data_IF_993421112347
#
_entry.id   IF_993421112347
#
_cell.length_a   1.000
_cell.length_b   1.000
_cell.length_c   1.000
_cell.angle_alpha   90.00
_cell.angle_beta   90.00
_cell.angle_gamma   90.00
#
_symmetry.space_group_name_H-M   'P 1'
#
loop_
_entity.id
_entity.type
_entity.pdbx_description
1 polymer ?
#
# COMPACT_ATOMS: atom_id res chain seq x y z
N UNK A 1 -2.45 -12.87 -28.94
CA UNK A 1 -1.82 -12.30 -28.05
C UNK A 1 -2.19 -13.03 -26.46
N UNK A 2 -1.02 -13.73 -25.82
CA UNK A 2 -1.26 -14.95 -24.45
C UNK A 2 -3.05 -13.84 -23.50
N UNK A 3 -3.35 -14.58 -23.05
CA UNK A 3 -4.66 -14.10 -22.64
C UNK A 3 -4.15 -13.34 -21.12
N UNK A 4 -3.43 -13.97 -20.76
CA UNK A 4 -2.89 -13.19 -19.54
C UNK A 4 -2.12 -12.19 -19.56
N UNK A 5 -1.37 -11.99 -20.58
CA UNK A 5 -0.61 -10.56 -21.11
C UNK A 5 -1.35 -9.15 -21.56
N UNK A 6 -2.74 -9.93 -22.32
CA UNK A 6 -3.93 -9.02 -22.10
C UNK A 6 -4.51 -8.63 -20.86
N UNK A 7 -4.86 -9.85 -20.18
CA UNK A 7 -5.31 -9.06 -18.90
C UNK A 7 -4.58 -8.19 -17.97
N UNK A 8 -3.13 -7.83 -17.92
CA UNK A 8 -2.37 -7.23 -17.32
C UNK A 8 -2.19 -5.83 -17.65
N UNK A 9 -1.89 -6.03 -18.90
CA UNK A 9 -1.54 -4.82 -19.94
C UNK A 9 -3.04 -3.68 -19.89
N UNK A 10 -4.11 -4.69 -20.29
CA UNK A 10 -5.39 -4.12 -19.85
C UNK A 10 -5.72 -3.86 -18.48
N UNK A 11 -5.18 -3.89 -17.15
CA UNK A 11 -4.95 -3.92 -16.08
C UNK A 11 -4.23 -2.56 -15.77
N UNK A 12 -3.23 -2.49 -16.63
CA UNK A 12 -2.22 -1.80 -16.37
C UNK A 12 -2.67 -0.51 -16.71
N UNK A 13 -3.16 -0.41 -18.01
CA UNK A 13 -3.95 0.62 -18.75
C UNK A 13 -5.13 1.47 -17.95
N UNK A 14 -6.17 0.18 -17.33
CA UNK A 14 -6.87 0.90 -16.68
C UNK A 14 -6.47 1.56 -15.36
N UNK A 15 -5.69 1.44 -14.81
CA UNK A 15 -5.12 2.48 -13.97
C UNK A 15 -4.57 3.48 -14.46
N UNK A 16 -3.83 3.70 -15.29
CA UNK A 16 -3.26 4.96 -15.88
C UNK A 16 -4.66 5.88 -16.84
N UNK A 17 -5.56 5.36 -17.07
CA UNK A 17 -7.01 5.61 -17.53
C UNK A 17 -7.52 6.06 -16.01
N UNK A 18 -7.94 5.27 -15.58
CA UNK A 18 -8.29 5.71 -14.10
C UNK A 18 -8.13 7.27 -13.27
N UNK A 19 -6.16 7.00 -13.26
CA UNK A 19 -5.40 7.79 -12.60
C UNK A 19 -5.56 9.68 -13.79
N UNK A 20 -5.55 9.23 -14.70
CA UNK A 20 -5.79 10.68 -15.88
C UNK A 20 -7.14 11.18 -15.43
N UNK A 21 -8.18 10.03 -15.38
CA UNK A 21 -9.76 10.60 -15.24
C UNK A 21 -9.73 11.61 -14.00
N UNK A 22 -9.43 10.79 -12.93
CA UNK A 22 -9.71 11.06 -11.24
C UNK A 22 -8.98 13.11 -11.62
N UNK A 23 -7.09 12.78 -12.06
CA UNK A 23 -7.09 13.89 -11.96
C UNK A 23 -7.65 15.14 -12.85
N UNK A 24 -7.86 14.66 -13.99
CA UNK A 24 -8.52 15.54 -15.11
C UNK A 24 -9.75 16.29 -15.03
N UNK A 25 -10.65 15.05 -13.97
CA UNK A 25 -12.29 15.60 -13.91
C UNK A 25 -12.06 16.36 -12.18
N UNK A 26 -11.52 15.82 -11.55
CA UNK A 26 -10.99 16.47 -10.50
C UNK A 26 -10.81 17.53 -9.94
N UNK A 27 -9.94 18.34 -10.76
CA UNK A 27 -9.26 19.61 -10.88
C UNK A 27 -10.10 20.32 -11.22
N UNK A 28 -11.11 20.01 -11.95
CA UNK A 28 -12.20 20.83 -12.51
C UNK A 28 -13.32 21.32 -11.91
N UNK A 29 -13.87 20.25 -10.74
CA UNK A 29 -14.11 19.93 -9.86
C UNK A 29 -13.94 21.17 -8.38
N UNK A 30 -12.61 20.44 -7.92
CA UNK A 30 -11.93 20.80 -6.86
C UNK A 30 -10.09 21.73 -7.43
N UNK A 31 -10.28 22.71 -7.17
CA UNK A 31 -8.92 23.18 -8.23
C UNK A 31 -7.35 22.57 -7.33
N UNK A 32 -8.05 22.27 -5.62
CA UNK A 32 -6.88 21.53 -4.87
C UNK A 32 -6.17 20.51 -5.32
N UNK A 33 -7.10 19.63 -6.27
CA UNK A 33 -6.74 18.36 -6.79
C UNK A 33 -6.16 18.15 -8.03
N UNK A 34 -5.18 19.66 -8.52
CA UNK A 34 -4.56 20.22 -9.78
C UNK A 34 -2.80 19.41 -8.94
N UNK A 35 -2.49 18.94 -9.81
CA UNK A 35 -0.88 18.39 -9.69
C UNK A 35 0.06 19.63 -9.94
N UNK A 36 -0.30 20.46 -10.46
CA UNK A 36 0.62 21.81 -10.87
C UNK A 36 1.84 21.51 -11.86
N UNK A 37 2.94 22.14 -11.32
CA UNK A 37 4.08 21.58 -12.31
C UNK A 37 5.22 20.54 -11.95
N UNK A 38 4.10 19.61 -10.52
CA UNK A 38 4.70 18.65 -10.47
C UNK A 38 4.11 16.93 -11.38
N UNK A 39 3.04 17.90 -11.64
CA UNK A 39 2.19 16.66 -12.95
C UNK A 39 2.84 15.44 -13.49
N UNK A 40 3.69 16.29 -13.96
CA UNK A 40 4.28 15.22 -15.18
C UNK A 40 5.22 13.93 -14.41
N UNK A 41 6.33 14.60 -13.77
CA UNK A 41 7.37 13.60 -12.59
C UNK A 41 6.66 12.78 -11.52
N UNK A 42 5.20 13.04 -11.47
CA UNK A 42 4.62 12.20 -10.82
C UNK A 42 3.81 10.87 -11.60
N UNK A 43 3.51 11.09 -12.99
CA UNK A 43 3.46 10.71 -13.72
C UNK A 43 4.28 9.38 -14.45
N UNK A 44 5.93 10.11 -14.33
CA UNK A 44 6.66 9.75 -14.82
C UNK A 44 6.68 8.39 -13.89
N UNK A 45 6.82 8.88 -12.59
CA UNK A 45 6.62 7.79 -11.45
C UNK A 45 5.83 6.36 -11.10
N UNK A 46 4.35 7.34 -12.07
CA UNK A 46 3.01 5.71 -11.92
C UNK A 46 3.98 5.33 -13.32
N UNK A 47 4.36 5.74 -14.23
CA UNK A 47 5.12 4.88 -15.28
C UNK A 47 6.12 3.82 -14.77
N UNK A 48 7.28 4.33 -14.06
CA UNK A 48 8.08 3.50 -13.59
C UNK A 48 7.27 2.26 -12.67
N UNK A 49 6.41 2.57 -11.56
CA UNK A 49 5.26 1.73 -10.83
C UNK A 49 5.14 0.36 -11.62
N UNK A 50 4.06 1.20 -12.85
CA UNK A 50 3.39 0.56 -13.46
C UNK A 50 4.64 -0.80 -14.50
N UNK A 51 5.83 0.01 -15.06
CA UNK A 51 7.23 -0.74 -15.77
C UNK A 51 7.39 -1.95 -14.69
N UNK A 52 7.87 -1.68 -13.10
CA UNK A 52 7.91 -2.76 -12.26
C UNK A 52 6.46 -3.60 -12.68
N UNK A 53 5.95 -3.52 -12.18
CA UNK A 53 4.63 -4.39 -12.45
C UNK A 53 4.42 -5.37 -13.97
N UNK A 54 4.55 -4.62 -14.47
CA UNK A 54 5.04 -5.50 -15.85
C UNK A 54 6.07 -6.09 -15.24
N UNK A 55 7.63 -6.03 -15.41
CA UNK A 55 8.61 -6.91 -14.74
C UNK A 55 8.12 -8.04 -13.76
N UNK A 56 7.75 -7.81 -13.15
CA UNK A 56 7.29 -8.97 -12.32
C UNK A 56 6.47 -9.66 -13.09
N UNK A 57 5.66 -9.61 -13.91
CA UNK A 57 4.56 -10.09 -14.98
C UNK A 57 5.23 -11.35 -15.12
N UNK A 58 6.18 -10.34 -15.93
CA UNK A 58 7.11 -11.09 -17.16
C UNK A 58 8.32 -11.97 -16.65
N UNK A 59 8.76 -12.03 -15.47
CA UNK A 59 9.50 -12.96 -14.50
C UNK A 59 8.54 -14.07 -14.59
N UNK A 60 7.00 -13.70 -14.31
CA UNK A 60 6.27 -14.40 -13.60
C UNK A 60 4.55 -15.16 -14.33
N UNK A 61 5.02 -15.05 -15.81
CA UNK A 61 4.01 -14.72 -16.82
C UNK A 61 3.49 -16.44 -16.97
N UNK A 62 4.14 -17.35 -16.44
CA UNK A 62 3.64 -18.57 -16.25
C UNK A 62 2.35 -19.21 -15.26
N UNK A 63 2.46 -18.12 -14.74
CA UNK A 63 1.51 -18.30 -13.80
C UNK A 63 0.07 -17.85 -13.57
N UNK A 64 -1.04 -18.83 -13.36
CA UNK A 64 -2.05 -18.48 -13.76
C UNK A 64 -2.78 -17.43 -12.47
N UNK A 65 -2.11 -16.55 -12.49
CA UNK A 65 -2.60 -16.05 -10.70
C UNK A 65 -2.52 -14.57 -11.41
N UNK A 66 -2.14 -13.99 -12.69
CA UNK A 66 -1.82 -13.63 -13.68
C UNK A 66 -3.76 -13.57 -14.32
N UNK A 67 -4.33 -14.26 -14.36
CA UNK A 67 -5.50 -14.11 -15.41
C UNK A 67 -6.32 -13.78 -14.59
N UNK A 68 -6.92 -12.47 -15.29
CA UNK A 68 -8.26 -11.74 -14.92
C UNK A 68 -9.76 -12.00 -15.87
N UNK A 69 -10.66 -12.25 -15.26
CA UNK A 69 -11.79 -12.79 -16.10
C UNK A 69 -12.75 -11.54 -15.46
N UNK A 70 -14.27 -11.81 -15.83
CA UNK A 70 -15.32 -11.20 -15.15
C UNK A 70 -15.21 -11.19 -13.87
N UNK A 71 -15.14 -12.08 -13.01
CA UNK A 71 -15.15 -12.33 -11.52
C UNK A 71 -14.13 -11.37 -10.58
N UNK A 72 -12.80 -11.17 -11.32
CA UNK A 72 -11.68 -10.29 -10.55
C UNK A 72 -12.05 -9.07 -11.21
N UNK A 73 -12.59 -8.70 -12.32
CA UNK A 73 -12.78 -6.98 -12.46
C UNK A 73 -13.87 -6.75 -11.97
N UNK A 74 -14.71 -7.66 -10.91
CA UNK A 74 -15.71 -7.35 -10.29
C UNK A 74 -15.53 -7.20 -9.04
N UNK A 75 -14.19 -8.15 -8.82
CA UNK A 75 -13.46 -7.68 -7.28
C UNK A 75 -12.69 -6.72 -7.46
N UNK A 76 -11.90 -6.24 -8.38
CA UNK A 76 -11.40 -4.75 -9.04
C UNK A 76 -12.34 -3.84 -8.41
N UNK A 77 -13.34 -3.65 -9.12
CA UNK A 77 -14.63 -2.61 -8.48
C UNK A 77 -15.18 -2.29 -7.34
N UNK A 78 -15.09 -3.68 -6.59
CA UNK A 78 -15.42 -3.55 -5.19
C UNK A 78 -14.84 -3.35 -4.09
N UNK A 79 -13.82 -3.79 -4.76
CA UNK A 79 -12.07 -3.58 -3.60
C UNK A 79 -11.76 -2.00 -3.74
N UNK A 80 -11.42 -1.71 -4.87
CA UNK A 80 -11.71 0.25 -5.25
C UNK A 80 -12.16 0.87 -4.25
N UNK A 81 -13.51 0.36 -4.59
CA UNK A 81 -15.06 0.98 -4.20
C UNK A 81 -14.76 1.29 -2.61
N UNK A 82 -14.66 -0.35 -2.02
CA UNK A 82 -13.94 0.22 -0.49
C UNK A 82 -12.97 0.37 -0.24
N UNK A 83 -11.87 0.13 -0.74
CA UNK A 83 -10.93 1.15 0.17
C UNK A 83 -11.25 2.58 -0.49
N UNK A 84 -11.89 3.09 -1.11
CA UNK A 84 -11.79 4.56 -1.21
C UNK A 84 -12.63 4.74 -0.52
N UNK A 85 -14.11 4.70 -0.04
CA UNK A 85 -15.16 4.86 0.90
C UNK A 85 -14.13 4.82 1.92
N UNK A 86 -13.98 3.43 2.65
CA UNK A 86 -12.83 3.40 4.03
C UNK A 86 -11.40 4.39 4.26
N UNK A 87 -11.05 5.45 3.13
CA UNK A 87 -10.16 5.79 2.74
C UNK A 87 -10.59 7.39 3.53
N UNK A 88 -11.64 7.67 2.99
CA UNK A 88 -12.30 8.34 3.27
C UNK A 88 -12.72 9.08 4.68
N UNK A 89 -13.49 7.98 5.10
CA UNK A 89 -13.58 7.65 6.17
C UNK A 89 -13.05 7.98 7.57
N UNK A 90 -11.69 7.07 7.31
CA UNK A 90 -10.71 7.40 8.58
C UNK A 90 -9.55 7.99 7.89
N UNK A 91 -9.30 8.89 7.04
CA UNK A 91 -8.84 9.90 6.72
C UNK A 91 -8.81 11.65 7.30
N UNK A 92 -9.12 11.34 8.69
CA UNK A 92 -9.43 12.65 9.41
C UNK A 92 -10.93 13.88 8.73
N UNK A 93 -11.47 12.90 7.62
CA UNK A 93 -12.87 13.69 7.58
C UNK A 93 -14.01 13.43 8.02
N UNK A 94 -14.08 12.39 8.41
CA UNK A 94 -15.14 11.77 9.35
C UNK A 94 -14.98 11.32 10.53
N UNK A 95 -13.63 10.83 10.99
CA UNK A 95 -12.80 9.96 11.72
C UNK A 95 -11.57 10.66 12.03
N UNK A 96 -11.31 11.67 12.91
CA UNK A 96 -10.07 12.45 12.98
C UNK A 96 -8.84 11.07 13.86
N UNK A 97 -8.28 10.48 12.76
CA UNK A 97 -7.04 9.48 13.01
C UNK A 97 -5.89 10.58 13.73
N UNK A 98 -5.20 10.36 14.00
CA UNK A 98 -4.08 10.85 14.69
C UNK A 98 -2.93 11.15 13.68
N UNK A 99 -2.65 11.98 12.73
CA UNK A 99 -1.29 11.84 11.96
C UNK A 99 -0.22 12.13 12.69
N UNK A 100 0.85 10.88 12.20
CA UNK A 100 2.24 11.37 13.09
C UNK A 100 3.08 12.43 12.40
N UNK A 101 3.05 12.16 11.15
CA UNK A 101 3.47 13.11 9.61
C UNK A 101 2.56 13.38 8.35
N UNK A 102 2.82 13.87 7.41
CA UNK A 102 2.00 14.24 6.61
C UNK A 102 1.20 13.06 5.97
N UNK A 103 2.07 11.49 6.29
CA UNK A 103 0.98 10.46 6.09
C UNK A 103 0.26 10.07 7.38
N UNK A 104 -1.04 10.39 6.28
CA UNK A 104 -2.83 9.91 7.15
C UNK A 104 -2.22 8.84 7.83
N UNK A 105 -3.01 7.93 8.99
CA UNK A 105 -3.18 6.43 9.78
C UNK A 105 -4.20 5.93 8.89
N UNK A 106 -4.01 4.79 7.74
CA UNK A 106 -4.84 4.67 7.07
C UNK A 106 -5.02 3.06 7.74
N UNK A 107 -6.46 2.81 8.12
CA UNK A 107 -6.91 1.53 8.43
C UNK A 107 -7.05 0.33 6.96
N UNK A 108 -8.18 1.50 6.32
CA UNK A 108 -8.36 0.90 5.16
C UNK A 108 -7.69 0.26 4.07
N UNK A 109 -6.21 0.33 4.35
CA UNK A 109 -4.87 0.04 3.58
C UNK A 109 -4.87 -1.87 3.56
N UNK A 110 -5.94 -2.02 4.74
CA UNK A 110 -5.55 -3.39 4.95
C UNK A 110 -6.60 -4.22 3.53
N UNK A 111 -7.28 -3.63 2.86
CA UNK A 111 -8.27 -3.76 1.82
C UNK A 111 -7.55 -4.36 0.39
N UNK A 112 -6.55 -3.50 -0.08
CA UNK A 112 -5.88 -3.72 -1.55
C UNK A 112 -5.02 -5.19 -0.67
N UNK A 113 -4.59 -5.48 0.79
CA UNK A 113 -4.12 -6.53 1.14
C UNK A 113 -5.22 -7.79 1.17
N UNK A 114 -5.55 -7.65 1.36
CA UNK A 114 -6.68 -8.68 1.34
C UNK A 114 -7.58 -9.16 -0.02
N UNK A 115 -8.03 -8.37 -0.33
CA UNK A 115 -8.31 -8.51 -2.20
C UNK A 115 -6.60 -9.02 -2.88
N UNK A 116 -5.73 -8.54 -2.92
CA UNK A 116 -4.86 -9.10 -3.29
C UNK A 116 -4.11 -10.85 -2.85
N UNK A 117 -4.22 -10.79 -1.59
CA UNK A 117 -4.30 -12.26 -1.12
C UNK A 117 -5.35 -13.50 -1.63
N UNK A 118 -6.76 -12.55 -1.50
CA UNK A 118 -7.43 -13.60 -1.72
C UNK A 118 -8.36 -14.31 -3.68
N UNK A 119 -7.76 -12.72 -4.16
CA UNK A 119 -8.57 -12.40 -5.77
C UNK A 119 -7.07 -12.37 -7.00
N UNK A 120 -5.96 -12.26 -5.93
CA UNK A 120 -4.76 -12.55 -7.17
C UNK A 120 -4.06 -11.02 -7.15
N UNK A 121 -2.67 -10.87 -8.17
CA UNK A 121 -1.75 -9.55 -7.47
C UNK A 121 -2.67 -8.64 -8.39
N UNK A 122 -3.02 -8.96 -9.43
CA UNK A 122 -3.71 -7.79 -10.56
C UNK A 122 -5.04 -7.11 -9.33
N UNK A 123 -5.61 -7.77 -9.05
CA UNK A 123 -6.51 -7.54 -8.09
C UNK A 123 -6.57 -6.40 -7.18
N UNK A 124 -5.22 -7.14 -6.40
CA UNK A 124 -4.54 -6.23 -5.59
C UNK A 124 -4.40 -5.21 -6.08
N UNK A 125 -3.44 -4.85 -6.83
CA UNK A 125 -3.01 -3.44 -7.69
C UNK A 125 -3.76 -2.88 -7.91
N UNK A 126 -4.76 -3.08 -8.79
CA UNK A 126 -6.30 -1.93 -8.57
C UNK A 126 -6.98 -1.73 -7.59
N UNK A 127 -7.03 -2.70 -7.06
CA UNK A 127 -7.42 -2.57 -5.64
C UNK A 127 -6.83 -0.66 -4.76
N UNK A 128 -6.02 -1.13 -4.29
CA UNK A 128 -4.90 -0.54 -4.16
C UNK A 128 -4.40 0.75 -5.21
N UNK A 129 -4.33 1.07 -6.08
CA UNK A 129 -4.24 1.98 -7.04
C UNK A 129 -5.09 3.25 -7.31
N UNK A 130 -5.75 2.23 -7.91
CA UNK A 130 -7.25 3.39 -7.85
C UNK A 130 -8.43 3.53 -7.02
N UNK A 131 -8.27 2.30 -5.58
CA UNK A 131 -8.47 3.07 -4.54
C UNK A 131 -8.36 4.28 -3.75
N UNK A 132 -6.60 4.39 -3.63
CA UNK A 132 -6.44 5.27 -3.34
C UNK A 132 -6.68 6.59 -3.96
N UNK A 133 -6.42 6.84 -4.75
CA UNK A 133 -6.56 8.03 -5.89
C UNK A 133 -7.81 8.40 -5.94
N UNK A 134 -9.24 7.64 -5.50
CA UNK A 134 -10.62 7.87 -5.61
C UNK A 134 -10.45 8.63 -4.17
N UNK A 135 -9.90 7.82 -2.98
CA UNK A 135 -9.70 8.03 -1.49
C UNK A 135 -9.11 9.53 -1.27
N UNK A 136 -8.02 9.68 -2.26
CA UNK A 136 -7.67 10.96 -2.03
C UNK A 136 -8.27 12.03 -2.57
N UNK A 137 -9.19 11.87 -4.19
CA UNK A 137 -10.34 12.91 -4.46
C UNK A 137 -11.02 13.30 -3.68
N UNK A 138 -11.58 12.29 -3.02
CA UNK A 138 -13.12 12.51 -1.95
C UNK A 138 -12.34 13.01 -0.77
N UNK A 139 -10.93 12.74 -0.29
CA UNK A 139 -10.98 13.79 1.00
C UNK A 139 -10.60 15.35 0.63
N UNK A 140 -10.22 15.44 -0.48
CA UNK A 140 -10.17 16.49 -0.99
C UNK A 140 -8.25 17.26 -0.51
N UNK A 141 -7.28 16.20 0.25
CA UNK A 141 -6.04 16.62 0.63
C UNK A 141 -5.07 16.33 -0.51
N UNK A 142 -5.39 16.42 -1.80
CA UNK A 142 -4.47 16.92 -2.82
C UNK A 142 -4.38 14.92 -3.52
N UNK A 143 -3.85 15.14 -4.75
CA UNK A 143 -3.86 13.94 -5.35
C UNK A 143 -1.86 13.66 -5.45
N UNK A 144 -1.75 12.54 -5.28
CA UNK A 144 -0.31 11.73 -5.16
C UNK A 144 -0.70 10.69 -5.86
N UNK A 145 -0.65 10.83 -7.64
CA UNK A 145 -0.44 9.34 -8.17
C UNK A 145 0.22 8.27 -7.88
N UNK A 146 2.01 8.79 -7.35
CA UNK A 146 2.70 8.10 -7.35
C UNK A 146 2.67 7.00 -6.00
N UNK A 147 1.82 7.89 -4.76
CA UNK A 147 1.21 6.72 -4.00
C UNK A 147 0.69 6.26 -3.93
N UNK A 148 -0.38 6.24 -5.16
CA UNK A 148 -0.98 5.14 -5.09
C UNK A 148 -0.85 4.24 -5.98
N UNK A 149 0.01 4.48 -6.36
CA UNK A 149 0.73 2.94 -7.51
C UNK A 149 1.66 2.36 -6.27
N UNK A 150 2.08 2.98 -5.19
CA UNK A 150 2.95 2.43 -3.92
C UNK A 150 1.81 1.45 -3.10
N UNK A 151 0.14 2.10 -2.94
CA UNK A 151 -0.86 1.35 -2.50
C UNK A 151 -1.13 0.27 -3.48
N UNK A 152 -1.36 0.34 -4.38
CA UNK A 152 -1.06 -1.19 -5.60
C UNK A 152 -0.21 -1.87 -5.42
N UNK A 153 1.26 -1.49 -5.11
CA UNK A 153 2.48 -2.51 -5.31
C UNK A 153 1.70 -3.25 -3.96
N UNK A 154 1.51 -2.82 -2.92
CA UNK A 154 1.14 -3.11 -1.49
C UNK A 154 0.35 -4.81 -1.92
N UNK A 155 -0.89 -4.22 -2.25
CA UNK A 155 -1.82 -4.57 -2.92
C UNK A 155 -1.48 -6.30 -3.52
N UNK A 156 -0.71 -5.92 -4.85
CA UNK A 156 -0.45 -6.69 -5.74
C UNK A 156 0.48 -7.91 -5.19
N UNK A 157 1.68 -7.22 -3.96
CA UNK A 157 2.40 -8.15 -3.96
C UNK A 157 1.87 -8.78 -2.99
N UNK A 158 0.54 -8.64 -1.57
CA UNK A 158 -0.42 -9.38 -1.16
C UNK A 158 -0.59 -10.61 -1.82
N UNK A 159 -1.18 -10.43 -2.86
CA UNK A 159 -1.43 -11.71 -4.17
C UNK A 159 -0.38 -12.91 -4.40
N UNK A 160 0.85 -11.83 -4.51
CA UNK A 160 1.96 -13.24 -4.96
C UNK A 160 2.31 -14.20 -4.54
N UNK A 161 1.60 -14.80 -3.02
CA UNK A 161 2.07 -15.92 -2.41
C UNK A 161 1.06 -17.25 -3.74
N UNK A 162 -0.12 -16.93 -4.61
CA UNK A 162 -0.35 -17.46 -5.33
C UNK A 162 0.57 -17.82 -6.71
N UNK A 163 1.76 -17.72 -6.81
CA UNK A 163 2.79 -17.43 -7.94
C UNK A 163 3.55 -18.83 -7.27
N UNK A 164 3.72 -19.30 -5.93
CA UNK A 164 4.57 -20.03 -5.17
C UNK A 164 4.01 -21.42 -4.74
N UNK A 165 4.32 -22.91 -5.15
CA UNK A 165 3.97 -24.11 -4.83
C UNK A 165 4.03 -24.64 -3.70
N UNK A 166 5.31 -24.04 -2.50
CA UNK A 166 5.54 -24.20 -1.84
C UNK A 166 5.28 -22.84 -1.28
N UNK A 167 4.29 -22.80 -0.35
CA UNK A 167 3.74 -21.33 0.50
C UNK A 167 5.05 -21.24 1.53
N UNK A 168 5.15 -22.04 2.26
CA UNK A 168 6.13 -22.30 3.65
C UNK A 168 7.61 -22.06 3.43
N UNK A 169 8.15 -21.97 2.02
CA UNK A 169 9.59 -21.80 1.71
C UNK A 169 8.97 -20.32 1.23
N UNK A 170 8.57 -19.94 1.17
CA UNK A 170 8.11 -18.41 0.10
C UNK A 170 7.90 -17.60 1.27
N UNK A 171 7.27 -18.18 2.54
CA UNK A 171 6.68 -17.16 3.76
C UNK A 171 8.17 -17.13 4.41
N UNK A 172 9.06 -17.91 4.77
CA UNK A 172 10.49 -17.73 5.39
C UNK A 172 11.32 -16.57 4.46
N UNK A 173 11.14 -17.24 3.46
CA UNK A 173 12.02 -16.11 2.83
C UNK A 173 11.88 -14.49 2.55
N UNK A 174 9.89 -14.38 2.56
CA UNK A 174 9.63 -13.10 3.08
C UNK A 174 9.67 -12.86 4.34
N UNK A 175 9.96 -13.27 5.19
CA UNK A 175 10.09 -12.70 6.73
C UNK A 175 11.53 -12.74 6.88
N UNK A 176 12.41 -13.17 6.07
CA UNK A 176 14.01 -13.01 6.21
C UNK A 176 14.40 -11.81 5.82
N UNK A 177 13.46 -11.55 4.68
CA UNK A 177 13.52 -9.91 3.62
C UNK A 177 13.41 -9.17 4.41
N UNK A 178 11.67 -9.46 5.47
CA UNK A 178 11.35 -8.29 5.72
C UNK A 178 12.15 -7.74 7.33
N UNK A 179 12.50 -8.99 8.08
CA UNK A 179 13.41 -8.90 9.18
C UNK A 179 14.79 -8.07 8.65
N UNK A 180 15.27 -8.05 7.53
CA UNK A 180 16.52 -6.90 7.08
C UNK A 180 15.98 -5.67 6.63
N UNK A 181 14.74 -5.58 5.89
CA UNK A 181 14.16 -4.16 5.68
C UNK A 181 14.02 -3.48 7.11
N UNK A 182 13.16 -3.86 8.26
CA UNK A 182 12.88 -3.42 9.45
C UNK A 182 14.15 -2.94 10.42
N UNK A 183 15.04 -3.85 10.03
CA UNK A 183 16.77 -3.82 11.23
C UNK A 183 17.33 -2.80 10.53
N UNK A 184 17.00 -2.29 9.02
CA UNK A 184 17.51 -1.27 8.10
C UNK A 184 17.14 -0.42 7.99
N UNK A 185 15.58 0.32 8.05
CA UNK A 185 15.11 1.37 8.76
C UNK A 185 14.99 1.93 10.02
N UNK A 186 14.95 0.82 10.94
CA UNK A 186 15.72 0.96 12.28
C UNK A 186 16.58 1.71 12.62
N UNK A 187 17.62 1.18 11.87
CA UNK A 187 19.14 1.90 11.96
C UNK A 187 19.15 3.39 11.34
N UNK A 188 18.72 3.20 10.11
CA UNK A 188 18.40 4.94 9.64
C UNK A 188 17.62 5.32 10.37
N UNK A 189 16.82 5.23 10.82
CA UNK A 189 16.03 6.37 11.89
C UNK A 189 16.75 6.68 13.24
N UNK A 190 17.28 5.29 13.89
CA UNK A 190 18.12 5.79 14.80
C UNK A 190 19.45 6.69 14.75
N UNK A 191 20.07 6.87 13.61
CA UNK A 191 20.96 7.44 13.13
C UNK A 191 20.76 8.91 12.88
N UNK A 192 19.68 9.14 12.70
CA UNK A 192 18.47 10.28 11.81
C UNK A 192 17.49 11.06 12.74
N UNK A 193 17.79 10.80 14.28
CA UNK A 193 16.40 11.13 15.00
C UNK A 193 16.71 12.49 14.98
N UNK A 194 17.46 13.20 15.00
CA UNK A 194 17.49 14.67 14.99
C UNK A 194 16.92 15.49 13.83
N UNK A 195 16.85 14.39 12.94
CA UNK A 195 16.14 15.16 11.17
C UNK A 195 15.07 15.94 11.45
N UNK A 196 14.70 17.28 11.23
CA UNK A 196 13.62 17.82 11.23
C UNK A 196 12.67 17.28 10.73
N UNK A 197 11.13 17.06 10.86
CA UNK A 197 10.27 16.78 10.37
C UNK A 197 9.45 17.80 9.59
N UNK A 198 9.80 18.02 8.86
CA UNK A 198 9.30 19.52 7.62
C UNK A 198 7.45 19.28 7.60
N UNK A 199 7.29 17.78 7.91
CA UNK A 199 6.10 17.03 6.90
C UNK A 199 4.94 17.11 8.58
N UNK A 200 5.55 17.05 9.80
CA UNK A 200 4.85 16.99 10.87
C UNK A 200 4.09 18.13 10.94
N UNK A 201 2.64 17.67 11.25
CA UNK A 201 1.66 18.90 11.31
C UNK A 201 1.03 19.39 12.49
N UNK A 202 1.43 20.43 13.25
CA UNK A 202 0.84 20.43 14.54
C UNK A 202 -0.50 21.00 14.32
N UNK A 203 -1.42 20.12 15.01
CA UNK A 203 -2.71 20.13 14.84
C UNK A 203 -3.28 21.76 15.84
N UNK A 204 -2.69 22.04 17.14
CA UNK A 204 -2.88 22.81 17.91
C UNK A 204 -2.95 24.63 17.27
N UNK A 205 -1.72 24.59 16.08
CA UNK A 205 -1.06 25.77 15.58
C UNK A 205 -1.84 26.07 13.93
N UNK A 206 -2.15 24.42 13.31
CA UNK A 206 -2.38 24.40 11.87
C UNK A 206 -1.33 24.96 11.37
N UNK A 207 -0.25 24.37 11.80
CA UNK A 207 1.01 24.34 10.68
C UNK A 207 1.74 23.59 10.84
N UNK A 208 2.44 23.23 9.78
CA UNK A 208 3.91 22.05 9.54
C UNK A 208 4.97 22.88 10.75
N UNK A 209 5.31 21.64 11.53
CA UNK A 209 6.60 21.99 12.35
C UNK A 209 8.00 21.71 12.25
N UNK A 210 9.19 22.00 12.40
CA UNK A 210 10.16 21.11 12.47
C UNK A 210 10.18 20.47 13.87
N UNK A 211 9.39 20.07 14.30
CA UNK A 211 9.51 18.88 15.54
C UNK A 211 10.23 17.94 14.71
N UNK A 212 11.00 17.10 15.46
CA UNK A 212 11.66 15.47 15.37
C UNK A 212 10.10 14.55 14.95
N UNK A 213 10.24 13.29 14.34
CA UNK A 213 9.04 12.21 14.67
C UNK A 213 9.15 11.52 16.12
N UNK A 214 8.35 11.51 16.81
CA UNK A 214 8.63 10.81 18.32
C UNK A 214 8.94 9.40 17.96
N UNK A 215 9.61 9.20 19.20
CA UNK A 215 10.58 7.57 19.12
C UNK A 215 9.30 6.52 18.90
N UNK A 216 8.07 6.81 19.09
CA UNK A 216 7.07 5.43 18.75
C UNK A 216 6.70 5.32 17.31
N UNK A 217 6.81 6.18 16.56
CA UNK A 217 6.16 6.79 15.60
C UNK A 217 7.84 5.95 14.85
N UNK A 218 8.84 6.42 15.29
CA UNK A 218 10.25 6.39 14.63
C UNK A 218 10.70 4.60 14.80
N UNK A 219 9.85 4.12 16.05
CA UNK A 219 9.92 2.94 15.97
C UNK A 219 9.01 1.83 15.55
N UNK A 220 7.25 2.77 15.10
CA UNK A 220 6.57 1.90 14.63
C UNK A 220 6.72 0.40 13.49
N UNK A 221 8.11 0.80 12.66
CA UNK A 221 8.16 -0.49 11.88
C UNK A 221 8.76 -1.38 12.45
N UNK A 222 9.11 -1.55 13.23
CA UNK A 222 9.50 -2.66 14.55
C UNK A 222 8.16 -3.39 15.45
N UNK A 223 8.08 -1.97 15.65
CA UNK A 223 6.75 -2.66 16.79
C UNK A 223 5.64 -3.33 15.34
N UNK A 224 5.77 -2.91 14.57
CA UNK A 224 4.63 -3.94 13.20
C UNK A 224 5.48 -5.59 13.01
N UNK A 225 6.34 -5.22 13.03
CA UNK A 225 7.41 -6.57 12.91
C UNK A 225 6.97 -7.46 13.82
N UNK A 226 6.88 -6.60 15.36
CA UNK A 226 6.90 -8.14 16.35
C UNK A 226 5.70 -8.24 16.73
N UNK A 227 4.35 -7.88 16.52
CA UNK A 227 3.00 -8.25 15.71
C UNK A 227 3.21 -9.11 14.45
N UNK A 228 3.57 -8.93 13.78
CA UNK A 228 3.70 -9.97 12.65
C UNK A 228 4.46 -11.26 12.85
N UNK A 229 5.34 -11.32 13.57
CA UNK A 229 5.50 -12.52 14.18
C UNK A 229 5.08 -13.02 15.13
N UNK A 230 4.31 -12.08 15.95
CA UNK A 230 3.35 -13.12 17.10
C UNK A 230 2.28 -13.39 16.17
N UNK A 231 1.66 -12.94 15.12
CA UNK A 231 0.97 -13.66 14.32
C UNK A 231 1.34 -14.59 13.77
N UNK A 232 1.87 -14.93 13.22
CA UNK A 232 3.17 -16.08 12.53
C UNK A 232 3.06 -16.92 13.31
N UNK A 233 3.29 -16.70 14.56
CA UNK A 233 3.71 -17.67 15.76
C UNK A 233 2.19 -18.47 16.35
N UNK A 234 1.45 -17.25 16.33
CA UNK A 234 -0.20 -17.78 16.78
C UNK A 234 -0.78 -18.95 15.51
N UNK A 235 -0.65 -18.25 14.47
CA UNK A 235 -1.14 -19.12 12.94
C UNK A 235 0.02 -19.85 12.42
N UNK A 236 1.05 -20.35 13.44
CA UNK A 236 2.25 -21.47 12.83
C UNK A 236 1.05 -23.00 12.20
N UNK A 237 0.01 -22.85 12.46
CA UNK A 237 -0.69 -23.61 12.19
C UNK A 237 -1.60 -23.83 10.82
N UNK A 238 -1.90 -22.60 10.83
CA UNK A 238 -3.04 -21.97 9.54
C UNK A 238 -1.99 -21.04 8.56
N UNK A 239 -1.16 -21.60 8.00
CA UNK A 239 0.27 -21.00 7.16
C UNK A 239 -0.75 -20.46 5.89
N UNK A 240 -1.92 -20.02 6.12
CA UNK A 240 -2.60 -18.95 4.93
C UNK A 240 -2.70 -17.69 5.53
N UNK A 241 -3.02 -17.86 6.81
CA UNK A 241 -3.03 -16.47 7.75
C UNK A 241 -1.84 -16.27 7.93
N UNK A 242 -0.68 -16.71 8.32
CA UNK A 242 0.70 -16.36 8.64
C UNK A 242 1.37 -15.74 7.31
N UNK A 243 1.04 -16.67 5.69
CA UNK A 243 1.01 -16.21 4.77
C UNK A 243 0.75 -15.01 4.52
N UNK A 244 -0.77 -14.45 4.44
CA UNK A 244 -1.24 -13.37 4.26
C UNK A 244 -0.59 -12.15 4.94
N UNK A 245 -0.44 -12.23 6.04
CA UNK A 245 0.09 -11.05 6.72
C UNK A 245 1.87 -10.57 6.53
N UNK A 246 2.80 -11.63 6.39
CA UNK A 246 4.10 -11.58 5.92
C UNK A 246 4.39 -11.17 4.62
N UNK A 247 3.63 -11.60 3.54
CA UNK A 247 3.15 -11.07 2.29
C UNK A 247 2.91 -9.83 2.16
N UNK A 248 1.77 -8.85 2.78
CA UNK A 248 1.52 -8.06 2.81
C UNK A 248 1.95 -7.10 3.93
N UNK A 249 2.84 -7.43 4.73
CA UNK A 249 4.53 -6.58 5.20
C UNK A 249 5.28 -6.59 3.97
N UNK A 250 5.70 -7.25 3.53
CA UNK A 250 6.52 -7.49 2.15
C UNK A 250 6.16 -6.03 1.20
N UNK A 251 4.92 -6.13 1.19
CA UNK A 251 3.80 -5.65 -0.10
C UNK A 251 4.35 -3.78 0.68
N UNK A 252 3.71 -3.57 1.69
CA UNK A 252 3.72 -2.88 2.42
C UNK A 252 5.36 -1.65 2.29
N UNK A 253 6.51 -2.80 2.38
CA UNK A 253 7.40 -2.10 2.26
C UNK A 253 7.83 -1.57 1.32
N UNK A 254 7.87 -2.37 0.20
CA UNK A 254 8.01 -2.22 -1.65
C UNK A 254 6.95 -0.98 -1.77
N UNK A 255 5.49 -0.90 -1.51
CA UNK A 255 4.83 0.18 -1.90
C UNK A 255 5.15 1.47 -1.58
N UNK A 256 5.24 1.44 -0.16
CA UNK A 256 5.50 2.50 0.94
C UNK A 256 7.14 3.28 0.38
N UNK A 257 8.08 2.60 0.25
CA UNK A 257 9.41 2.51 -0.42
C UNK A 257 9.69 3.30 -1.59
N UNK A 258 8.70 2.95 -2.37
CA UNK A 258 8.41 3.43 -3.69
C UNK A 258 7.85 5.00 -3.90
N UNK A 259 6.98 4.41 -3.30
CA UNK A 259 6.31 6.42 -2.84
C UNK A 259 7.50 7.22 -2.36
N UNK A 260 7.55 6.75 -1.12
CA UNK A 260 8.88 7.65 -0.40
C UNK A 260 9.92 8.22 -1.27
N UNK A 261 10.37 7.13 -1.95
CA UNK A 261 11.57 7.16 -2.67
C UNK A 261 11.53 8.26 -3.88
N UNK A 262 10.08 8.18 -4.44
CA UNK A 262 9.84 9.08 -5.75
C UNK A 262 9.70 10.50 -5.05
N UNK A 263 9.43 10.56 -4.08
CA UNK A 263 9.34 11.90 -3.08
C UNK A 263 10.56 13.18 -3.51
N UNK A 264 11.68 11.70 -3.49
CA UNK A 264 13.00 12.33 -3.37
C UNK A 264 13.46 13.31 -4.52
N UNK A 265 12.93 12.91 -5.65
CA UNK A 265 12.65 13.65 -6.88
C UNK A 265 11.55 14.58 -7.16
N UNK A 266 10.38 14.44 -6.38
CA UNK A 266 8.78 15.27 -6.84
C UNK A 266 9.27 15.86 -5.79
N UNK A 267 8.93 16.21 -4.80
CA UNK A 267 9.00 17.48 -3.72
C UNK A 267 10.48 17.98 -3.53
N UNK A 268 11.74 17.31 -3.84
CA UNK A 268 13.36 17.52 -3.61
C UNK A 268 13.69 17.07 -2.20
N UNK A 269 12.99 15.95 -1.43
CA UNK A 269 13.35 15.59 -0.52
C UNK A 269 14.86 14.93 0.12
N UNK A 270 15.51 15.43 1.26
CA UNK A 270 16.87 14.68 1.07
C UNK A 270 16.51 13.21 1.32
N UNK A 271 17.15 11.64 1.18
CA UNK A 271 16.51 10.83 1.49
C UNK A 271 16.48 10.25 2.70
N UNK A 272 17.52 11.44 3.84
CA UNK A 272 17.72 10.67 5.19
C UNK A 272 15.87 11.42 5.74
N UNK A 273 15.32 12.41 4.90
CA UNK A 273 13.71 12.89 5.54
C UNK A 273 12.66 11.54 4.60
N UNK A 274 12.41 10.87 3.37
CA UNK A 274 12.10 10.59 3.03
C UNK A 274 11.86 9.10 3.63
N UNK A 275 12.65 8.79 4.26
CA UNK A 275 12.61 7.44 5.08
C UNK A 275 12.33 7.82 6.02
N UNK A 276 12.71 8.57 6.94
CA UNK A 276 11.92 8.87 8.44
C UNK A 276 11.57 9.63 8.33
N UNK A 277 10.73 10.42 7.59
CA UNK A 277 9.64 11.49 7.80
C UNK A 277 8.13 10.89 7.00
N UNK A 278 8.78 9.69 5.70
CA UNK A 278 7.52 9.41 5.07
C UNK A 278 7.45 8.07 4.96
N UNK A 279 8.46 6.93 4.63
CA UNK A 279 8.53 5.92 4.60
C UNK A 279 8.25 5.03 6.16
N UNK A 280 8.80 5.44 6.56
CA UNK A 280 8.48 4.66 8.28
C UNK A 280 7.36 4.91 8.82
N UNK A 281 6.45 6.15 9.27
CA UNK A 281 5.30 6.99 9.28
C UNK A 281 4.50 6.29 8.83
N UNK A 282 4.36 5.84 7.33
CA UNK A 282 3.59 5.38 6.34
C UNK A 282 3.36 3.47 6.70
N UNK A 283 4.82 3.39 6.63
CA UNK A 283 4.84 1.42 6.89
C UNK A 283 4.65 1.21 7.96
N UNK A 284 5.38 1.75 9.02
CA UNK A 284 5.16 1.29 10.29
C UNK A 284 3.34 1.17 10.77
N UNK A 285 2.87 2.11 11.06
CA UNK A 285 1.14 1.68 11.10
C UNK A 285 0.64 0.99 10.20
N UNK A 286 1.07 1.03 8.74
CA UNK A 286 -0.12 -0.15 7.48
C UNK A 286 0.30 -1.62 8.64
N UNK A 287 1.70 -1.92 8.80
CA UNK A 287 2.14 -3.21 9.51
C UNK A 287 1.66 -3.52 10.40
N UNK A 288 1.20 -2.36 11.10
CA UNK A 288 0.07 -2.89 12.68
C UNK A 288 -1.35 -3.15 12.14
N UNK A 289 -2.32 -2.23 11.68
CA UNK A 289 -3.25 -2.62 10.96
C UNK A 289 -2.97 -3.89 9.99
N UNK A 290 -1.92 -4.78 9.22
CA UNK A 290 -1.68 -5.70 8.74
C UNK A 290 -2.10 -6.90 9.31
N UNK A 291 -1.13 -6.62 10.36
CA UNK A 291 -1.52 -7.72 11.67
C UNK A 291 -2.76 -8.19 12.25
N UNK A 292 -3.06 -6.98 12.60
CA UNK A 292 -4.57 -6.89 13.39
C UNK A 292 -5.51 -7.12 12.19
N UNK A 293 -5.92 -6.44 11.29
CA UNK A 293 -6.97 -6.96 10.63
C UNK A 293 -6.95 -7.75 9.85
N UNK A 294 -5.60 -8.31 8.98
CA UNK A 294 -5.81 -8.89 8.06
C UNK A 294 -6.06 -10.13 8.31
N UNK A 295 -5.61 -10.87 9.22
CA UNK A 295 -6.11 -12.22 10.00
C UNK A 295 -7.68 -12.32 10.51
N UNK A 296 -8.39 -11.51 10.85
CA UNK A 296 -9.61 -11.16 11.40
C UNK A 296 -10.93 -11.11 10.27
N UNK A 297 -10.02 -10.44 8.90
CA UNK A 297 -10.95 -9.86 7.95
C UNK A 297 -10.91 -11.38 7.46
N UNK A 298 -9.80 -12.34 7.17
CA UNK A 298 -9.67 -13.15 6.36
C UNK A 298 -10.74 -14.64 6.89
N UNK A 299 -10.19 -14.50 8.26
CA UNK A 299 -10.69 -15.35 8.93
C UNK A 299 -12.70 -15.53 9.12
N UNK A 300 -12.71 -14.06 9.05
CA UNK A 300 -14.50 -13.63 8.69
C UNK A 300 -14.56 -14.24 7.11
N UNK A 301 -13.80 -14.00 6.33
CA UNK A 301 -14.43 -14.41 4.79
C UNK A 301 -14.59 -15.70 4.86
N UNK A 302 -13.29 -16.75 5.45
CA UNK A 302 -13.72 -18.41 5.39
C UNK A 302 -14.77 -18.73 6.44
N UNK A 303 -15.17 -17.94 7.14
CA UNK A 303 -16.40 -18.39 7.91
C UNK A 303 -17.24 -18.16 7.06
N UNK A 304 -17.81 -17.11 6.29
CA UNK A 304 -18.68 -16.78 5.42
C UNK A 304 -18.88 -17.90 4.42
N UNK A 305 -18.02 -18.46 4.12
CA UNK A 305 -17.18 -19.18 2.40
C UNK A 305 -17.69 -20.29 3.01
N UNK A 306 -17.95 -20.52 4.23
CA UNK A 306 -18.21 -22.34 5.39
C UNK A 306 -19.95 -22.19 5.08
N UNK A 307 -20.70 -21.36 4.91
CA UNK A 307 -21.68 -20.80 5.59
C UNK A 307 -22.74 -21.06 4.16
N UNK A 308 -21.79 -20.75 3.41
CA UNK A 308 -22.48 -20.19 2.13
C UNK A 308 -22.18 -21.14 1.36
N UNK A 309 -21.46 -22.49 1.75
CA UNK A 309 -21.52 -23.91 0.78
C UNK A 309 -20.23 -23.59 -0.31
N UNK A 310 -19.60 -22.66 -0.40
CA UNK A 310 -18.78 -22.36 -1.11
C UNK A 310 -16.83 -22.70 -0.66
#
# INVERSE_FOLDING_TARGET
MNKRLASVLVSLAAVLVFFLGIWLIGRTINPDLDLDETALLRFVFVGIGLLIVFLIYWLTRNSKAWEVGTREVVYMAIGAALYAILSYLFNGTVFVVPSVSQVALRPAIVIPMLFGYLFGPAVGLFTGAVGNMFGDALTGFGLSPQWSVGNGLIGMIAGMPMLFKDKKQSLNTVLWISIGVVALATAVYLLNQSVPNTLFYDVDNGIFGDAPISLVAGLSVLIGLVLALLVWYIFRKDIDVATAVIWSMLGNFLGMGFAAISDIWINGYPPALAIVGEFIPAAGPNMIFAAILVPALLLAYRALQRQTGR
#
